data_IF_221605440847
#
_entry.id   IF_221605440847
#
_cell.length_a   1.000
_cell.length_b   1.000
_cell.length_c   1.000
_cell.angle_alpha   90.00
_cell.angle_beta   90.00
_cell.angle_gamma   90.00
#
_symmetry.space_group_name_H-M   'P 1'
#
loop_
_entity.id
_entity.type
_entity.pdbx_description
1 polymer ?
#
# COMPACT_ATOMS: atom_id res chain seq x y z
N UNK A 1 35.99 -15.57 32.67
CA UNK A 1 36.36 -14.71 31.91
C UNK A 1 35.32 -14.91 30.96
N UNK A 2 34.56 -15.21 30.28
CA UNK A 2 33.58 -15.65 29.15
C UNK A 2 31.87 -15.01 29.11
N UNK A 3 31.97 -13.88 30.12
CA UNK A 3 30.38 -13.15 29.59
C UNK A 3 30.82 -12.50 28.37
N UNK A 4 32.02 -11.83 28.27
CA UNK A 4 31.99 -10.31 27.07
C UNK A 4 31.90 -10.76 25.64
N UNK A 5 32.41 -12.59 25.36
CA UNK A 5 33.02 -13.23 23.67
C UNK A 5 30.95 -13.06 23.52
N UNK A 6 29.90 -13.85 24.29
CA UNK A 6 28.16 -13.84 24.23
C UNK A 6 27.58 -12.96 24.08
N UNK A 7 27.99 -11.50 24.19
CA UNK A 7 27.15 -10.19 24.29
C UNK A 7 27.98 -9.65 22.94
N UNK A 8 29.02 -9.58 22.80
CA UNK A 8 29.53 -9.42 21.86
C UNK A 8 28.84 -10.68 19.89
N UNK A 9 29.00 -11.51 20.36
CA UNK A 9 28.44 -12.24 19.13
C UNK A 9 26.75 -11.85 18.94
N UNK A 10 25.64 -11.92 20.05
CA UNK A 10 24.39 -11.51 19.84
C UNK A 10 24.75 -9.78 19.37
N UNK A 11 25.19 -9.10 19.11
CA UNK A 11 24.79 -7.68 18.92
C UNK A 11 25.33 -7.86 17.73
N UNK A 12 26.28 -8.61 16.99
CA UNK A 12 26.96 -8.41 15.69
C UNK A 12 25.23 -9.65 14.66
N UNK A 13 25.20 -10.41 15.34
CA UNK A 13 23.71 -11.16 14.77
C UNK A 13 22.40 -10.30 14.49
N UNK A 14 22.03 -9.52 15.57
CA UNK A 14 21.04 -8.23 15.71
C UNK A 14 21.58 -7.57 14.70
N UNK A 15 22.68 -7.00 14.19
CA UNK A 15 23.15 -5.85 13.29
C UNK A 15 23.07 -6.81 11.55
N UNK A 16 23.59 -8.01 11.56
CA UNK A 16 23.29 -8.71 10.38
C UNK A 16 21.85 -8.71 9.76
N UNK A 17 20.85 -9.43 11.31
CA UNK A 17 19.77 -9.59 11.13
C UNK A 17 18.71 -8.25 10.44
N UNK A 18 18.77 -7.18 10.91
CA UNK A 18 18.65 -6.17 10.80
C UNK A 18 18.77 -5.46 9.42
N UNK A 19 20.13 -6.20 9.02
CA UNK A 19 20.61 -5.46 7.36
C UNK A 19 19.23 -6.27 6.61
N UNK A 20 19.88 -7.46 6.82
CA UNK A 20 18.59 -8.62 5.85
C UNK A 20 17.63 -7.86 5.66
N UNK A 21 16.97 -7.72 7.21
CA UNK A 21 15.00 -7.13 7.16
C UNK A 21 14.78 -5.54 5.94
N UNK A 22 16.08 -5.05 6.19
CA UNK A 22 16.02 -3.49 5.41
C UNK A 22 16.29 -4.27 3.79
N UNK A 23 17.35 -5.38 3.42
CA UNK A 23 17.11 -5.05 2.24
C UNK A 23 16.13 -5.80 1.62
N UNK A 24 15.41 -6.80 2.53
CA UNK A 24 14.62 -7.64 2.17
C UNK A 24 13.15 -6.93 1.79
N UNK A 25 13.08 -5.60 2.67
CA UNK A 25 12.19 -4.37 1.98
C UNK A 25 12.11 -3.94 0.83
N UNK A 26 13.84 -3.41 0.34
CA UNK A 26 14.12 -2.08 -0.61
C UNK A 26 14.21 -3.03 -1.65
N UNK A 27 14.96 -4.36 -1.77
CA UNK A 27 14.97 -5.28 -2.99
C UNK A 27 14.15 -5.18 -3.73
N UNK A 28 12.86 -5.59 -3.31
CA UNK A 28 11.27 -6.67 -4.36
C UNK A 28 10.71 -4.75 -4.26
N UNK A 29 10.87 -4.26 -3.40
CA UNK A 29 10.27 -2.33 -3.57
C UNK A 29 10.83 -1.72 -4.77
N UNK A 30 12.21 -1.73 -4.71
CA UNK A 30 13.03 -1.37 -6.14
C UNK A 30 12.68 -2.08 -7.53
N UNK A 31 12.68 -3.54 -7.86
CA UNK A 31 12.71 -4.07 -8.50
C UNK A 31 11.34 -3.50 -8.87
N UNK A 32 9.96 -3.62 -8.29
CA UNK A 32 8.59 -3.33 -8.64
C UNK A 32 8.75 -1.58 -9.24
N UNK A 33 9.53 -0.82 -8.69
CA UNK A 33 9.71 0.79 -8.76
C UNK A 33 10.72 0.79 -10.16
N UNK A 34 11.36 -0.05 -10.40
CA UNK A 34 11.85 0.23 -11.72
C UNK A 34 11.06 -0.77 -13.10
N UNK A 35 10.06 -1.38 -12.39
CA UNK A 35 9.33 -1.76 -13.42
C UNK A 35 8.14 -1.12 -13.82
N UNK A 36 8.02 0.07 -12.91
CA UNK A 36 6.87 0.86 -13.07
C UNK A 36 7.06 2.08 -13.79
N UNK A 37 8.74 2.54 -13.90
CA UNK A 37 9.50 3.45 -14.76
C UNK A 37 9.82 2.42 -16.15
N UNK A 38 10.09 1.48 -16.31
CA UNK A 38 10.60 0.86 -17.63
C UNK A 38 9.19 0.88 -18.47
N UNK A 39 7.91 0.34 -18.00
CA UNK A 39 6.60 0.28 -18.57
C UNK A 39 6.04 1.50 -18.15
N UNK A 40 6.41 2.56 -18.50
CA UNK A 40 5.74 3.88 -18.42
C UNK A 40 4.62 3.63 -17.54
N UNK A 41 4.36 3.09 -16.56
CA UNK A 41 3.25 3.11 -15.33
C UNK A 41 2.60 4.67 -14.81
N UNK A 42 1.70 5.18 -14.83
CA UNK A 42 1.58 6.34 -14.27
C UNK A 42 1.94 6.25 -12.36
N UNK A 43 2.76 7.66 -12.10
CA UNK A 43 3.18 8.55 -12.41
C UNK A 43 4.62 8.22 -13.28
N UNK A 44 4.88 7.76 -13.58
CA UNK A 44 6.15 7.06 -14.36
C UNK A 44 5.82 7.46 -15.70
N UNK A 45 4.99 7.47 -16.38
CA UNK A 45 4.94 7.48 -17.44
C UNK A 45 2.94 7.80 -17.66
N UNK A 46 2.74 7.82 -18.95
CA UNK A 46 1.14 7.49 -19.65
C UNK A 46 0.37 6.35 -19.02
N UNK A 47 0.59 5.02 -19.10
CA UNK A 47 -0.04 4.25 -18.85
C UNK A 47 -0.46 3.68 -17.16
N UNK A 48 -1.65 3.42 -17.53
CA UNK A 48 -2.27 2.89 -15.81
C UNK A 48 -1.90 1.27 -15.91
N UNK A 49 -1.73 1.26 -14.44
CA UNK A 49 -1.35 0.03 -14.50
C UNK A 49 -2.91 -0.72 -13.52
N UNK A 50 -4.06 0.31 -13.28
CA UNK A 50 -5.25 -0.20 -13.22
C UNK A 50 -5.93 -0.74 -14.38
N UNK A 51 -6.27 -2.04 -14.16
CA UNK A 51 -6.54 -2.89 -15.71
C UNK A 51 -8.04 -3.54 -14.43
N UNK A 52 -8.75 -3.66 -15.63
CA UNK A 52 -9.97 -4.43 -14.61
C UNK A 52 -10.05 -3.65 -13.30
N UNK A 53 -10.51 -4.68 -12.62
CA UNK A 53 -10.98 -4.66 -11.44
C UNK A 53 -10.42 -3.49 -10.38
N UNK A 54 -9.47 -3.11 -10.89
CA UNK A 54 -8.60 -2.06 -10.03
C UNK A 54 -9.05 -0.66 -10.50
N UNK A 55 -9.71 -0.96 -11.76
CA UNK A 55 -9.93 0.68 -12.43
C UNK A 55 -11.77 0.69 -12.13
N UNK A 56 -12.70 -0.35 -12.36
CA UNK A 56 -13.83 0.03 -11.87
C UNK A 56 -14.49 -0.19 -10.67
N UNK A 57 -13.64 -0.76 -9.95
CA UNK A 57 -13.68 -1.37 -8.39
C UNK A 57 -13.02 -0.63 -7.02
N UNK A 58 -11.71 -1.35 -7.23
CA UNK A 58 -10.53 -0.48 -5.98
C UNK A 58 -10.88 1.18 -5.95
N UNK A 59 -10.59 2.11 -7.39
CA UNK A 59 -10.48 2.94 -7.45
C UNK A 59 -11.92 4.05 -7.01
N UNK A 60 -12.60 4.04 -7.40
CA UNK A 60 -14.08 4.18 -7.18
C UNK A 60 -14.30 4.36 -5.80
N UNK A 61 -14.02 3.04 -5.09
CA UNK A 61 -14.34 2.68 -3.98
C UNK A 61 -13.53 3.28 -2.98
N UNK A 62 -12.18 3.44 -3.42
CA UNK A 62 -11.49 4.28 -2.86
C UNK A 62 -11.51 5.72 -2.71
N UNK A 63 -12.29 6.60 -3.96
CA UNK A 63 -12.63 7.88 -3.84
C UNK A 63 -13.54 8.35 -3.18
N UNK A 64 -14.45 6.86 -3.32
CA UNK A 64 -16.39 7.27 -2.34
C UNK A 64 -15.95 7.11 -0.68
N UNK A 65 -14.83 5.95 -0.59
CA UNK A 65 -14.67 6.36 1.07
C UNK A 65 -14.12 7.61 1.22
N UNK A 66 -12.75 7.89 0.57
CA UNK A 66 -12.28 9.44 0.66
C UNK A 66 -13.30 10.50 1.31
N UNK A 67 -14.42 10.59 0.17
CA UNK A 67 -15.41 11.76 -0.17
C UNK A 67 -16.13 11.44 1.27
N UNK A 68 -16.36 10.44 1.79
CA UNK A 68 -17.61 10.11 2.77
C UNK A 68 -17.20 10.06 4.13
N UNK A 69 -15.94 10.05 4.18
CA UNK A 69 -14.89 9.85 5.27
C UNK A 69 -14.97 11.72 5.63
N UNK A 70 -14.64 12.70 4.48
CA UNK A 70 -14.41 14.33 4.45
C UNK A 70 -15.65 15.21 4.52
N UNK A 71 -16.51 14.48 3.65
CA UNK A 71 -17.90 15.01 4.10
C UNK A 71 -19.14 14.68 5.60
N UNK A 72 -18.09 13.72 6.67
CA UNK A 72 -18.90 13.57 7.68
C UNK A 72 -19.51 12.77 7.49
N UNK A 73 -19.80 11.79 5.89
CA UNK A 73 -21.48 10.76 6.31
C UNK A 73 -20.81 9.50 6.77
N UNK A 74 -22.01 8.50 6.84
CA UNK A 74 -21.83 7.80 7.12
C UNK A 74 -21.18 6.46 6.16
N UNK A 75 -20.72 5.06 6.41
CA UNK A 75 -20.35 4.79 5.74
C UNK A 75 -21.24 3.38 5.70
N UNK A 76 -21.92 3.30 5.90
CA UNK A 76 -23.23 2.21 5.92
C UNK A 76 -24.06 2.04 4.75
N UNK A 77 -24.11 2.88 3.49
CA UNK A 77 -24.94 3.13 2.34
C UNK A 77 -24.37 4.19 1.75
N UNK A 78 -24.03 4.00 0.05
CA UNK A 78 -23.40 4.98 -0.55
C UNK A 78 -24.50 4.86 -2.14
N UNK A 79 -25.22 5.94 -2.55
CA UNK A 79 -25.95 5.97 -3.57
C UNK A 79 -24.96 6.49 -5.02
N UNK A 80 -23.41 6.35 -4.80
CA UNK A 80 -22.55 6.98 -5.62
C UNK A 80 -22.09 5.53 -6.27
N UNK A 81 -22.57 4.33 -5.90
CA UNK A 81 -21.66 3.14 -5.80
C UNK A 81 -23.15 2.34 -6.64
N UNK A 82 -23.15 2.14 -8.01
CA UNK A 82 -23.87 1.72 -8.45
C UNK A 82 -25.42 1.88 -8.42
N UNK A 83 -26.22 1.68 -8.33
CA UNK A 83 -27.46 2.18 -7.61
C UNK A 83 -28.46 2.43 -6.41
N UNK A 84 -27.11 2.37 -6.09
CA UNK A 84 -26.92 2.75 -4.46
C UNK A 84 -26.70 1.30 -3.46
N UNK A 85 -25.99 1.36 -2.67
CA UNK A 85 -25.72 -0.32 -2.37
C UNK A 85 -24.94 -0.25 -0.53
N UNK A 86 -24.96 -1.33 0.02
CA UNK A 86 -24.30 -1.50 1.33
C UNK A 86 -22.69 -1.28 1.58
N UNK A 87 -22.60 0.45 1.34
CA UNK A 87 -20.68 0.50 1.56
C UNK A 87 -20.03 0.47 2.45
N UNK A 88 -20.46 -0.25 4.01
CA UNK A 88 -19.87 -1.16 4.89
C UNK A 88 -19.56 -2.34 4.34
N UNK A 89 -20.44 -2.77 3.72
CA UNK A 89 -19.95 -4.39 3.44
C UNK A 89 -18.87 -3.98 2.10
N UNK A 90 -18.61 -3.30 1.33
CA UNK A 90 -17.42 -2.82 0.10
C UNK A 90 -16.28 -2.12 1.07
N UNK A 91 -16.62 -1.17 2.33
CA UNK A 91 -15.73 -1.26 2.69
C UNK A 91 -15.05 -2.58 3.60
N UNK A 92 -15.21 -3.62 3.98
CA UNK A 92 -14.89 -4.37 4.64
C UNK A 92 -14.00 -5.17 3.54
N UNK A 93 -14.86 -5.06 2.44
CA UNK A 93 -14.19 -6.43 1.48
C UNK A 93 -12.97 -5.72 0.91
N UNK A 94 -12.85 -4.57 0.28
CA UNK A 94 -12.19 -4.10 -0.49
C UNK A 94 -11.04 -2.80 0.49
N UNK A 95 -11.51 -2.10 1.23
CA UNK A 95 -11.08 -1.15 1.55
C UNK A 95 -10.65 -1.09 3.31
N UNK A 96 -10.75 -2.51 4.05
CA UNK A 96 -10.04 -2.38 5.72
C UNK A 96 -9.22 -2.67 5.69
N UNK A 97 -8.15 -2.31 4.92
CA UNK A 97 -6.89 -2.37 5.21
C UNK A 97 -5.71 -1.23 5.47
N UNK A 98 -5.54 -1.15 6.95
CA UNK A 98 -5.03 -0.24 6.91
C UNK A 98 -4.05 0.70 6.56
N UNK A 99 -3.45 0.67 5.60
CA UNK A 99 -2.69 1.07 4.80
C UNK A 99 -3.45 2.26 3.66
N UNK A 100 -4.68 1.86 3.79
CA UNK A 100 -5.89 2.70 2.62
C UNK A 100 -6.00 3.73 2.94
N UNK A 101 -5.96 3.87 4.53
CA UNK A 101 -5.73 5.36 5.30
C UNK A 101 -5.03 6.14 5.18
N UNK A 102 -3.66 5.41 4.62
CA UNK A 102 -2.67 6.45 3.86
C UNK A 102 -2.94 7.15 3.29
N UNK A 103 -4.50 7.37 2.43
CA UNK A 103 -4.50 7.95 1.11
C UNK A 103 -5.29 9.68 1.98
N UNK A 104 -5.62 9.51 2.98
CA UNK A 104 -5.62 10.70 3.59
C UNK A 104 -4.58 11.96 3.79
N UNK A 105 -3.60 11.14 3.51
CA UNK A 105 -1.90 11.95 3.67
C UNK A 105 -1.57 12.72 2.28
N UNK A 106 -2.85 12.79 1.15
CA UNK A 106 -2.64 12.83 -0.16
C UNK A 106 -3.75 13.74 -0.69
N UNK A 107 -3.17 14.70 -1.43
CA UNK A 107 -4.53 15.67 -2.06
C UNK A 107 -5.20 14.73 -2.83
N UNK A 108 -6.70 14.70 -3.14
CA UNK A 108 -7.62 14.23 -3.78
C UNK A 108 -7.62 13.47 -4.71
N UNK A 109 -6.94 15.06 -5.63
CA UNK A 109 -6.37 14.28 -6.63
C UNK A 109 -5.36 13.00 -7.30
N UNK A 110 -5.05 12.71 -6.70
CA UNK A 110 -3.82 11.59 -6.47
C UNK A 110 -3.98 10.40 -6.13
N UNK A 111 -5.17 9.99 -5.87
CA UNK A 111 -5.93 8.72 -5.30
C UNK A 111 -5.07 7.62 -6.74
N UNK A 112 -4.84 7.85 -7.77
CA UNK A 112 -4.10 6.70 -8.88
C UNK A 112 -3.23 6.42 -8.88
N UNK A 113 -1.98 7.78 -8.06
CA UNK A 113 -0.76 7.87 -7.87
C UNK A 113 -0.82 6.83 -6.37
N UNK A 114 -1.45 7.37 -5.56
CA UNK A 114 -1.61 6.84 -4.01
C UNK A 114 -1.22 5.12 -4.00
N UNK A 115 -2.31 4.72 -5.14
CA UNK A 115 -2.78 3.31 -6.16
C UNK A 115 -1.30 2.62 -6.06
N UNK A 116 -0.42 3.22 -6.81
CA UNK A 116 0.59 2.48 -7.87
C UNK A 116 1.25 2.65 -6.51
N UNK A 117 1.99 3.74 -5.51
CA UNK A 117 2.53 3.76 -4.83
C UNK A 117 2.45 3.09 -3.58
N UNK A 118 1.18 2.54 -3.25
CA UNK A 118 0.51 1.43 -2.11
C UNK A 118 1.14 0.17 -2.44
N UNK A 119 1.53 -0.56 -4.41
CA UNK A 119 1.40 -1.40 -4.79
C UNK A 119 3.18 -1.73 -4.10
N UNK A 120 3.74 -0.35 -4.30
CA UNK A 120 5.42 -0.57 -4.10
C UNK A 120 5.74 -0.85 -2.41
N UNK A 121 4.63 -0.03 -1.62
CA UNK A 121 4.78 -0.08 -0.47
C UNK A 121 4.58 -1.55 0.03
N UNK A 122 3.70 -2.37 -0.44
CA UNK A 122 3.11 -3.57 -0.15
C UNK A 122 3.85 -4.82 -0.34
N UNK A 123 4.65 -4.52 -2.14
CA UNK A 123 5.86 -5.53 -2.04
C UNK A 123 6.57 -5.36 -1.14
N UNK A 124 7.25 -4.08 -0.99
CA UNK A 124 8.75 -3.89 0.12
C UNK A 124 8.23 -4.96 1.62
N UNK A 125 7.07 -4.89 2.00
CA UNK A 125 6.42 -5.11 3.60
C UNK A 125 6.39 -6.47 3.32
N UNK A 126 6.13 -7.12 2.03
CA UNK A 126 5.74 -9.10 1.93
C UNK A 126 7.26 -9.28 1.96
N UNK A 127 8.17 -8.83 1.33
CA UNK A 127 9.59 -8.90 1.51
C UNK A 127 10.24 -8.50 3.00
N UNK A 128 10.09 -7.50 3.39
CA UNK A 128 10.02 -7.46 4.83
C UNK A 128 9.23 -9.14 5.72
N UNK A 129 8.68 -9.49 5.58
CA UNK A 129 7.77 -10.34 6.75
C UNK A 129 8.10 -11.73 6.28
N UNK A 130 8.83 -11.81 5.05
CA UNK A 130 9.59 -13.26 4.49
C UNK A 130 10.69 -13.26 5.47
N UNK A 131 11.55 -12.34 5.58
CA UNK A 131 13.08 -11.95 5.98
C UNK A 131 12.96 -12.52 7.51
#
# INVERSE_FOLDING_TARGET
MNGNKTTATSSEERRIQRGISVLAFFVPAFIMLVLFIIRGIYPFGDRSFLFSDMYHQYMPFLSEFVHKIKAGEGLFYSYNVGIGSNFLALYVYYLASPFNWLVFLLPEGLIMEFMSYLVILRIGLMGLTFS
#
